data_IF_581499192597
#
_entry.id   IF_581499192597
#
_cell.length_a   1.000
_cell.length_b   1.000
_cell.length_c   1.000
_cell.angle_alpha   90.00
_cell.angle_beta   90.00
_cell.angle_gamma   90.00
#
_symmetry.space_group_name_H-M   'P 1'
#
loop_
_entity.id
_entity.type
_entity.pdbx_description
1 polymer ?
#
# COMPACT_ATOMS: atom_id res chain seq x y z
N UNK A 1 7.54 27.07 34.43
CA UNK A 1 8.64 25.49 34.45
C UNK A 1 7.78 24.61 35.16
N UNK A 2 7.69 23.27 35.50
CA UNK A 2 7.26 22.36 36.34
C UNK A 2 8.53 21.74 36.62
N UNK A 3 8.76 21.36 38.38
CA UNK A 3 9.78 21.13 39.24
C UNK A 3 8.98 19.69 39.79
N UNK A 4 9.52 18.65 39.95
CA UNK A 4 9.09 17.60 40.64
C UNK A 4 9.83 17.35 42.31
N UNK A 5 9.08 17.99 43.76
CA UNK A 5 10.09 17.24 44.75
C UNK A 5 10.63 16.20 45.20
N UNK A 6 12.13 15.83 45.33
CA UNK A 6 12.83 14.37 45.15
C UNK A 6 12.27 13.99 46.76
N UNK A 7 11.55 14.59 47.32
CA UNK A 7 11.13 13.89 48.98
C UNK A 7 10.10 13.72 49.05
N UNK A 8 9.19 13.97 48.18
CA UNK A 8 7.51 13.82 48.35
C UNK A 8 6.65 13.96 47.02
N UNK A 9 7.48 13.82 45.44
CA UNK A 9 6.83 14.01 44.24
C UNK A 9 5.98 14.89 43.99
N UNK A 10 5.73 15.97 44.91
CA UNK A 10 4.77 16.68 44.61
C UNK A 10 5.14 17.68 43.61
N UNK A 11 4.53 17.70 42.70
CA UNK A 11 4.37 18.84 41.30
C UNK A 11 4.57 20.54 41.22
N UNK A 12 5.62 20.94 41.41
CA UNK A 12 5.01 22.22 42.11
C UNK A 12 5.53 23.21 40.45
N UNK A 13 4.66 24.05 40.38
CA UNK A 13 4.50 24.92 39.02
C UNK A 13 5.05 26.08 39.51
N UNK A 14 5.72 26.66 38.95
CA UNK A 14 6.22 28.08 39.07
C UNK A 14 6.19 29.00 37.78
N UNK A 15 5.80 29.95 37.74
CA UNK A 15 5.44 31.02 36.82
C UNK A 15 6.62 31.54 35.91
N UNK A 16 7.07 31.46 34.82
CA UNK A 16 8.51 31.72 34.12
C UNK A 16 8.80 32.84 34.28
N UNK A 17 7.99 33.95 34.49
CA UNK A 17 7.55 35.43 34.21
C UNK A 17 8.60 35.89 35.60
N UNK A 18 8.25 35.28 36.48
CA UNK A 18 8.93 35.92 37.65
C UNK A 18 9.81 34.97 38.53
N UNK A 19 10.90 34.23 37.46
CA UNK A 19 11.88 33.71 37.88
C UNK A 19 13.08 34.39 37.47
N UNK A 20 13.93 34.19 38.48
CA UNK A 20 15.58 34.78 38.85
C UNK A 20 16.07 33.90 37.55
N UNK A 21 17.51 34.72 36.66
CA UNK A 21 18.13 33.84 36.01
C UNK A 21 19.23 33.47 36.60
N UNK A 22 19.75 33.61 37.37
CA UNK A 22 20.70 32.65 38.28
C UNK A 22 19.55 31.05 39.33
N UNK A 23 20.85 30.58 39.59
CA UNK A 23 20.79 29.66 41.01
C UNK A 23 19.71 29.66 42.08
N UNK A 24 18.40 29.39 42.28
CA UNK A 24 17.47 30.08 43.68
C UNK A 24 17.32 28.88 43.91
N UNK A 25 16.57 28.86 45.22
CA UNK A 25 16.18 27.51 46.04
C UNK A 25 14.74 28.01 46.69
N UNK A 26 13.72 26.95 46.56
CA UNK A 26 12.32 26.75 46.40
C UNK A 26 11.93 25.79 47.51
N UNK A 27 11.07 26.05 48.45
CA UNK A 27 10.72 24.86 49.80
C UNK A 27 9.52 24.44 49.29
N UNK A 28 8.95 23.79 48.99
CA UNK A 28 8.01 22.54 48.97
C UNK A 28 6.86 23.08 49.79
N UNK A 29 6.18 23.45 49.74
CA UNK A 29 4.75 23.82 50.55
C UNK A 29 4.91 22.40 51.26
N UNK A 30 4.66 20.67 50.33
CA UNK A 30 3.82 19.31 51.48
C UNK A 30 4.71 19.11 52.40
N UNK A 31 6.46 19.33 52.18
CA UNK A 31 6.95 18.57 52.83
C UNK A 31 7.92 19.38 53.66
N UNK A 32 8.27 20.72 53.96
CA UNK A 32 9.30 22.16 53.67
C UNK A 32 10.97 21.74 53.33
N UNK A 33 11.05 20.87 52.07
CA UNK A 33 12.48 20.53 51.70
C UNK A 33 12.44 21.41 50.75
N UNK A 34 14.07 21.91 50.74
CA UNK A 34 14.09 22.74 49.68
C UNK A 34 14.59 22.26 48.43
N UNK A 35 14.43 22.94 47.29
CA UNK A 35 14.88 22.13 46.09
C UNK A 35 15.71 23.38 45.70
N UNK A 36 16.61 22.86 45.72
CA UNK A 36 17.47 23.93 43.96
C UNK A 36 17.62 23.56 43.02
N UNK A 37 17.40 24.79 41.87
CA UNK A 37 17.35 24.92 41.10
C UNK A 37 18.01 25.79 40.17
N UNK A 38 18.96 25.22 39.32
CA UNK A 38 19.62 25.33 38.26
C UNK A 38 19.16 25.16 36.88
N UNK A 39 18.67 27.02 35.84
CA UNK A 39 18.93 27.15 34.89
C UNK A 39 19.72 26.54 33.94
N UNK A 40 19.35 25.34 33.24
CA UNK A 40 20.52 24.82 31.94
C UNK A 40 21.24 25.64 31.39
N UNK A 41 22.61 25.60 31.67
CA UNK A 41 23.56 25.73 30.74
C UNK A 41 24.25 24.30 30.08
N UNK A 42 24.17 24.34 29.05
CA UNK A 42 24.82 22.79 28.18
C UNK A 42 26.12 22.82 27.72
N UNK A 43 27.09 22.43 28.45
CA UNK A 43 28.02 21.36 27.60
C UNK A 43 28.75 20.88 28.41
N UNK A 44 28.77 19.21 28.25
CA UNK A 44 29.67 18.46 27.97
C UNK A 44 30.66 17.75 28.82
N UNK A 45 30.96 16.91 29.77
CA UNK A 45 32.41 15.30 29.85
C UNK A 45 31.57 14.32 30.19
N UNK A 46 31.49 13.47 29.31
CA UNK A 46 31.86 11.95 29.58
C UNK A 46 33.30 11.38 30.01
N UNK A 47 33.20 10.30 30.22
CA UNK A 47 35.00 9.32 30.69
C UNK A 47 34.20 8.07 29.38
N UNK A 48 35.35 8.55 28.77
CA UNK A 48 35.38 7.09 27.10
C UNK A 48 35.82 5.98 27.57
N UNK A 49 35.66 4.98 27.15
CA UNK A 49 36.56 3.96 26.60
C UNK A 49 35.87 3.18 25.20
N UNK A 50 36.75 2.97 24.34
CA UNK A 50 37.09 2.69 23.20
C UNK A 50 35.84 1.69 22.34
N UNK A 51 35.40 1.46 21.23
CA UNK A 51 36.11 1.67 19.92
C UNK A 51 34.86 1.37 19.21
N UNK A 52 34.07 2.44 17.76
CA UNK A 52 34.73 2.64 16.67
C UNK A 52 33.93 3.33 16.29
N UNK A 53 34.31 4.34 15.53
CA UNK A 53 33.71 5.56 14.47
C UNK A 53 32.52 5.15 13.66
N UNK A 54 31.29 6.12 13.53
CA UNK A 54 30.41 6.17 12.51
C UNK A 54 30.10 7.69 12.76
N UNK A 55 31.07 8.70 11.99
CA UNK A 55 30.36 10.22 12.02
C UNK A 55 28.87 10.05 11.61
N UNK A 56 28.21 10.55 12.31
CA UNK A 56 27.01 10.97 12.40
C UNK A 56 26.49 12.22 11.04
N UNK A 57 26.34 11.51 10.28
CA UNK A 57 26.01 12.27 8.68
C UNK A 57 24.63 13.23 8.62
N UNK A 58 25.17 14.24 8.32
CA UNK A 58 24.30 15.36 8.00
C UNK A 58 22.62 14.82 7.35
N UNK A 59 21.91 15.59 7.54
CA UNK A 59 20.32 15.66 6.78
C UNK A 59 19.65 14.08 6.99
N UNK A 60 18.65 14.40 8.12
CA UNK A 60 17.29 13.60 7.84
C UNK A 60 17.01 13.98 6.22
N UNK A 61 16.95 13.74 5.29
CA UNK A 61 16.60 13.47 4.22
C UNK A 61 15.01 13.51 4.21
N UNK A 62 14.46 13.76 4.11
CA UNK A 62 12.61 12.84 4.16
C UNK A 62 13.22 12.36 3.26
N UNK A 63 13.04 11.20 3.76
CA UNK A 63 13.24 9.73 3.19
C UNK A 63 11.80 9.42 2.50
N UNK A 64 11.66 9.66 1.21
CA UNK A 64 10.29 9.71 0.27
C UNK A 64 9.74 8.07 0.58
N UNK A 65 8.45 8.00 1.08
CA UNK A 65 8.38 6.21 1.89
C UNK A 65 8.71 5.89 0.32
N UNK A 66 9.24 4.58 0.21
CA UNK A 66 9.12 3.64 -0.72
C UNK A 66 8.32 2.90 -1.59
N UNK A 67 7.72 3.52 -2.31
CA UNK A 67 6.24 3.05 -2.74
C UNK A 67 6.49 1.23 -3.21
N UNK A 68 5.72 0.42 -3.44
CA UNK A 68 5.69 -0.75 -3.26
C UNK A 68 6.27 -1.53 -4.86
N UNK A 69 7.54 -2.29 -4.84
CA UNK A 69 7.84 -2.50 -6.17
C UNK A 69 6.63 -3.28 -7.34
N UNK A 70 7.13 -2.91 -8.47
CA UNK A 70 6.63 -3.71 -9.46
C UNK A 70 6.98 -5.40 -9.51
N UNK A 71 5.51 -6.25 -9.28
CA UNK A 71 6.77 -7.95 -9.44
C UNK A 71 6.89 -8.30 -10.88
N UNK A 72 8.21 -8.37 -11.32
CA UNK A 72 8.55 -8.85 -12.21
C UNK A 72 8.61 -10.65 -12.32
N UNK A 73 7.85 -11.46 -12.85
CA UNK A 73 7.95 -12.81 -13.12
C UNK A 73 9.46 -13.39 -13.74
N UNK A 74 9.92 -12.33 -14.81
CA UNK A 74 11.36 -12.69 -15.09
C UNK A 74 12.26 -12.53 -15.02
N UNK A 75 12.19 -11.88 -13.52
CA UNK A 75 14.04 -11.99 -12.81
C UNK A 75 14.39 -13.30 -12.77
N UNK A 76 13.84 -14.69 -13.28
CA UNK A 76 14.66 -16.03 -13.37
C UNK A 76 14.79 -16.55 -14.68
N UNK A 77 15.56 -16.12 -15.05
CA UNK A 77 16.04 -16.83 -16.23
C UNK A 77 16.03 -16.27 -17.60
N UNK A 78 16.13 -15.25 -18.29
CA UNK A 78 16.53 -14.97 -19.67
C UNK A 78 17.72 -15.94 -20.50
N UNK A 79 17.11 -16.43 -21.19
CA UNK A 79 17.93 -17.08 -22.48
C UNK A 79 17.43 -16.48 -23.17
N UNK A 80 17.85 -15.34 -24.29
CA UNK A 80 17.62 -15.23 -25.30
C UNK A 80 17.37 -15.91 -26.97
N UNK A 81 16.47 -16.45 -27.35
CA UNK A 81 16.23 -17.11 -28.44
C UNK A 81 16.83 -16.47 -29.27
N UNK A 82 17.17 -16.73 -30.92
CA UNK A 82 17.07 -15.84 -31.92
C UNK A 82 16.19 -15.48 -32.27
N UNK A 83 16.66 -14.21 -33.83
CA UNK A 83 15.46 -13.86 -34.99
C UNK A 83 15.95 -14.45 -36.06
N UNK A 84 14.74 -14.45 -36.35
CA UNK A 84 14.55 -15.63 -37.88
C UNK A 84 14.19 -14.59 -38.70
N UNK A 85 14.86 -14.23 -40.14
CA UNK A 85 14.83 -13.28 -40.70
C UNK A 85 13.93 -13.88 -42.65
N UNK A 86 13.12 -13.02 -42.62
CA UNK A 86 12.13 -13.20 -43.86
C UNK A 86 11.60 -11.61 -44.10
N UNK A 87 11.63 -10.99 -44.95
CA UNK A 87 11.15 -10.08 -45.36
C UNK A 87 9.55 -10.29 -46.36
N UNK A 88 8.68 -10.21 -45.59
CA UNK A 88 7.55 -9.66 -46.73
C UNK A 88 7.56 -7.89 -46.79
N UNK A 89 6.68 -7.84 -48.08
CA UNK A 89 6.19 -6.30 -48.11
C UNK A 89 5.89 -5.26 -46.95
N UNK A 90 6.20 -4.51 -46.50
CA UNK A 90 6.14 -3.77 -44.91
C UNK A 90 3.99 -4.03 -45.27
N UNK A 91 3.55 -3.19 -46.61
CA UNK A 91 2.41 -3.08 -46.59
C UNK A 91 1.52 -3.81 -46.54
N UNK A 92 1.86 -5.68 -46.90
CA UNK A 92 1.66 -6.70 -46.64
C UNK A 92 1.44 -7.42 -45.44
N UNK A 93 2.24 -6.86 -44.56
CA UNK A 93 2.74 -7.34 -43.29
C UNK A 93 1.13 -6.32 -42.35
N UNK A 94 1.21 -5.39 -42.70
CA UNK A 94 -0.04 -4.36 -42.49
C UNK A 94 -0.65 -4.86 -42.05
N UNK A 95 -1.34 -5.59 -43.91
CA UNK A 95 -2.19 -5.61 -44.14
C UNK A 95 -2.90 -7.27 -43.40
N UNK A 96 -1.60 -7.46 -42.82
CA UNK A 96 -2.01 -9.00 -42.60
C UNK A 96 -2.75 -9.09 -41.26
N UNK A 97 -1.42 -7.94 -40.26
CA UNK A 97 -1.69 -7.33 -38.75
C UNK A 97 -3.60 -6.91 -39.09
N UNK A 98 -3.36 -6.12 -39.49
CA UNK A 98 -4.76 -5.44 -39.79
C UNK A 98 -6.13 -6.32 -40.16
N UNK A 99 -5.93 -7.28 -41.24
CA UNK A 99 -6.81 -8.34 -41.02
C UNK A 99 -7.08 -8.68 -39.92
N UNK A 100 -5.49 -9.55 -39.19
CA UNK A 100 -5.69 -10.70 -37.93
C UNK A 100 -6.59 -9.74 -37.00
N UNK A 101 -6.28 -8.30 -36.46
CA UNK A 101 -7.50 -7.66 -35.46
C UNK A 101 -8.89 -7.52 -35.97
N UNK A 102 -8.86 -7.79 -36.83
CA UNK A 102 -10.31 -7.82 -37.49
C UNK A 102 -11.24 -8.71 -37.51
N UNK A 103 -10.47 -9.87 -38.02
CA UNK A 103 -11.41 -10.82 -37.22
C UNK A 103 -10.85 -11.55 -36.08
N UNK A 104 -10.27 -11.13 -35.24
CA UNK A 104 -10.41 -11.36 -33.95
C UNK A 104 -11.04 -10.22 -33.13
N UNK A 105 -11.72 -9.41 -33.94
CA UNK A 105 -12.63 -7.98 -33.42
C UNK A 105 -14.07 -8.82 -33.55
N UNK A 106 -14.22 -9.71 -34.68
CA UNK A 106 -15.33 -10.17 -35.21
C UNK A 106 -15.93 -11.64 -34.50
N UNK A 107 -15.09 -12.20 -34.37
CA UNK A 107 -14.98 -13.74 -33.76
C UNK A 107 -15.25 -13.50 -32.06
N UNK A 108 -15.64 -11.99 -31.82
CA UNK A 108 -15.88 -11.60 -30.12
C UNK A 108 -16.89 -11.64 -30.39
N UNK A 109 -18.15 -12.44 -30.32
CA UNK A 109 -19.62 -12.41 -30.47
C UNK A 109 -19.42 -13.96 -29.66
N UNK A 110 -20.02 -13.66 -28.63
CA UNK A 110 -20.38 -15.44 -28.13
C UNK A 110 -19.69 -15.56 -27.24
N UNK A 111 -19.65 -15.81 -25.65
CA UNK A 111 -18.83 -16.22 -24.61
C UNK A 111 -17.20 -16.04 -24.19
N UNK A 112 -17.28 -14.39 -23.45
CA UNK A 112 -17.00 -15.05 -21.89
C UNK A 112 -15.14 -15.51 -21.98
N UNK A 113 -14.54 -15.38 -22.63
CA UNK A 113 -13.00 -15.85 -22.30
C UNK A 113 -12.37 -14.17 -23.10
N UNK A 114 -11.86 -13.99 -22.16
CA UNK A 114 -11.21 -12.61 -21.78
C UNK A 114 -10.19 -12.01 -23.24
N UNK A 115 -10.33 -11.08 -23.81
CA UNK A 115 -9.69 -10.28 -25.09
C UNK A 115 -8.18 -10.39 -24.15
N UNK A 116 -7.30 -10.32 -24.39
CA UNK A 116 -6.23 -10.20 -24.15
C UNK A 116 -6.02 -8.62 -23.71
N UNK A 117 -5.93 -7.98 -22.84
CA UNK A 117 -5.85 -6.79 -22.16
C UNK A 117 -4.29 -6.28 -23.05
N UNK A 118 -4.36 -4.66 -23.99
CA UNK A 118 -3.26 -4.63 -24.27
C UNK A 118 -2.13 -4.23 -23.22
N UNK A 119 -0.86 -4.12 -22.96
CA UNK A 119 -0.10 -3.85 -22.44
C UNK A 119 -0.28 -2.31 -21.34
N UNK A 120 -1.22 -1.45 -22.58
CA UNK A 120 -1.20 0.17 -21.85
C UNK A 120 -2.50 -0.33 -21.43
N UNK A 121 -3.37 -1.12 -21.17
CA UNK A 121 -4.63 -1.18 -21.02
C UNK A 121 -5.17 -2.38 -19.40
N UNK A 122 -3.70 -2.70 -19.15
CA UNK A 122 -3.57 -3.74 -17.80
C UNK A 122 -3.77 -3.15 -16.75
N UNK A 123 -4.77 -3.60 -15.68
CA UNK A 123 -5.35 -3.30 -14.65
C UNK A 123 -4.09 -3.29 -13.48
N UNK A 124 -3.68 -2.13 -12.84
CA UNK A 124 -3.06 -2.16 -11.74
C UNK A 124 -3.34 -2.53 -10.65
N UNK A 125 -2.89 -3.64 -9.78
CA UNK A 125 -3.03 -4.59 -8.77
C UNK A 125 -2.07 -3.98 -7.59
N UNK A 126 -2.29 -3.94 -6.22
CA UNK A 126 -1.36 -2.98 -5.18
C UNK A 126 -2.03 -5.24 -4.36
N UNK A 127 -0.60 -5.54 -3.89
CA UNK A 127 -0.83 -7.01 -3.01
C UNK A 127 -0.26 -6.54 -1.58
N UNK A 128 -1.06 -6.21 -0.91
CA UNK A 128 -0.51 -5.78 0.97
C UNK A 128 -1.24 -7.17 1.62
N UNK A 129 -0.55 -8.60 1.19
CA UNK A 129 -0.41 -9.63 2.17
C UNK A 129 0.76 -9.77 3.07
N UNK A 130 0.18 -11.04 4.21
CA UNK A 130 1.11 -12.06 4.45
C UNK A 130 1.69 -12.02 3.63
N UNK A 131 3.24 -12.55 3.92
CA UNK A 131 4.53 -13.55 3.06
C UNK A 131 4.25 -14.94 2.81
N UNK A 132 2.85 -15.41 3.38
CA UNK A 132 2.72 -16.72 3.27
C UNK A 132 2.05 -17.13 1.50
N UNK A 133 1.24 -15.74 1.51
CA UNK A 133 0.68 -16.02 0.15
C UNK A 133 1.07 -14.56 -0.84
N UNK A 134 2.15 -13.57 -0.35
CA UNK A 134 2.21 -13.08 -1.14
C UNK A 134 2.94 -13.18 -2.70
N UNK A 135 3.66 -14.32 -2.80
CA UNK A 135 4.66 -14.44 -4.44
C UNK A 135 3.34 -14.94 -5.03
N UNK A 136 2.67 -15.56 -4.27
CA UNK A 136 2.03 -16.87 -4.89
C UNK A 136 0.54 -16.16 -5.74
N UNK A 137 0.37 -14.66 -4.56
CA UNK A 137 -0.80 -14.23 -5.48
C UNK A 137 -0.22 -12.97 -6.98
N UNK A 138 1.07 -12.76 -6.44
CA UNK A 138 1.51 -12.18 -7.24
C UNK A 138 1.55 -12.88 -8.80
N UNK A 139 2.21 -13.93 -8.61
CA UNK A 139 2.54 -14.87 -10.01
C UNK A 139 0.82 -15.10 -10.37
N UNK A 140 -0.20 -15.38 -9.95
CA UNK A 140 -1.61 -15.82 -10.75
C UNK A 140 -2.06 -14.82 -11.31
N UNK A 141 -1.77 -13.15 -10.69
CA UNK A 141 -2.16 -12.40 -11.31
C UNK A 141 -1.81 -11.77 -12.49
N UNK A 142 -0.52 -11.83 -12.56
CA UNK A 142 0.72 -11.26 -13.58
C UNK A 142 0.59 -12.35 -14.49
N UNK A 143 -0.04 -13.88 -14.49
CA UNK A 143 -0.30 -14.98 -15.80
C UNK A 143 -1.34 -14.63 -16.36
N UNK A 144 -2.85 -13.22 -15.19
CA UNK A 144 -4.05 -12.88 -15.86
C UNK A 144 -3.54 -11.63 -16.38
N UNK A 145 -2.51 -10.98 -16.86
CA UNK A 145 -2.08 -10.10 -17.53
C UNK A 145 -2.52 -8.63 -16.54
N UNK A 146 -2.40 -8.87 -15.37
CA UNK A 146 -2.15 -7.45 -14.51
C UNK A 146 -0.85 -7.01 -14.39
N UNK A 147 -0.52 -5.51 -14.02
CA UNK A 147 0.49 -4.90 -13.50
C UNK A 147 0.39 -5.00 -11.91
N UNK A 148 1.13 -5.55 -11.65
CA UNK A 148 1.24 -6.33 -9.85
C UNK A 148 2.43 -5.29 -9.34
N UNK A 149 2.19 -4.60 -8.25
CA UNK A 149 2.96 -4.42 -7.23
C UNK A 149 2.83 -4.65 -5.94
N UNK A 150 3.77 -5.74 -5.02
CA UNK A 150 3.84 -6.21 -3.88
C UNK A 150 4.51 -4.70 -2.78
N UNK A 151 3.60 -4.90 -1.86
CA UNK A 151 4.03 -4.35 -0.62
C UNK A 151 4.36 -5.38 0.73
N UNK A 152 5.42 -4.92 0.93
CA UNK A 152 5.87 -5.68 2.14
C UNK A 152 5.55 -5.23 3.44
N UNK A 153 5.62 -3.60 3.67
CA UNK A 153 4.66 -3.51 4.84
C UNK A 153 4.15 -2.12 4.51
N UNK A 154 3.31 -1.48 5.48
CA UNK A 154 2.25 -0.34 5.71
C UNK A 154 2.86 1.21 4.34
N UNK A 155 4.57 1.16 5.10
CA UNK A 155 4.78 2.03 4.29
C UNK A 155 4.90 2.20 2.89
N UNK A 156 5.02 1.33 2.24
CA UNK A 156 5.55 0.73 0.67
C UNK A 156 3.48 0.90 0.51
N UNK A 157 2.82 0.36 1.13
CA UNK A 157 1.35 0.13 0.34
C UNK A 157 0.70 1.68 0.58
N UNK A 158 0.81 2.40 0.93
CA UNK A 158 0.35 3.19 1.47
C UNK A 158 1.46 4.58 0.39
N UNK A 159 2.29 4.55 -0.08
CA UNK A 159 3.68 4.88 -0.79
C UNK A 159 2.88 4.56 -2.19
N UNK A 160 2.30 3.32 -2.70
CA UNK A 160 2.07 3.11 -4.13
C UNK A 160 0.78 3.88 -3.85
N UNK A 161 -0.04 3.68 -3.05
CA UNK A 161 -1.57 3.87 -3.15
C UNK A 161 -1.98 5.78 -3.48
N UNK A 162 -0.61 6.34 -3.05
CA UNK A 162 -0.49 7.51 -3.28
C UNK A 162 0.28 8.78 -4.35
N UNK A 163 1.32 7.27 -4.78
CA UNK A 163 1.70 7.61 -6.26
C UNK A 163 0.87 7.07 -7.14
N UNK A 164 0.44 6.11 -7.66
CA UNK A 164 -0.57 5.39 -8.49
C UNK A 164 -1.87 5.55 -7.89
N UNK A 165 -2.79 5.54 -8.95
CA UNK A 165 -4.32 4.73 -8.86
C UNK A 165 -4.19 3.10 -9.01
N UNK A 166 -4.82 2.80 -8.33
CA UNK A 166 -4.86 1.26 -8.63
C UNK A 166 -6.18 0.86 -9.07
N UNK A 167 -6.28 -0.08 -9.57
CA UNK A 167 -7.79 -0.59 -9.93
C UNK A 167 -8.03 -1.36 -9.28
N UNK A 168 -7.66 -2.60 -8.77
CA UNK A 168 -7.37 -3.16 -7.36
C UNK A 168 -6.54 -3.04 -6.36
N UNK A 169 -7.00 -3.10 -5.38
CA UNK A 169 -6.19 -3.46 -3.59
C UNK A 169 -6.71 -5.00 -3.17
N UNK A 170 -5.60 -5.77 -2.68
CA UNK A 170 -5.90 -6.94 -2.31
C UNK A 170 -5.31 -6.86 -0.30
N UNK A 171 -6.16 -6.93 0.19
CA UNK A 171 -5.30 -6.44 1.83
C UNK A 171 -5.95 -7.68 2.79
N UNK A 172 -4.55 -8.58 3.23
CA UNK A 172 -4.93 -9.61 3.86
C UNK A 172 -4.73 -9.08 5.60
N UNK A 173 -5.83 -9.99 5.82
CA UNK A 173 -6.16 -9.80 7.39
C UNK A 173 -4.74 -9.50 8.32
N UNK A 174 -3.65 -10.44 8.30
CA UNK A 174 -2.64 -10.44 8.81
C UNK A 174 -1.46 -9.50 7.85
N UNK A 175 -1.84 -8.43 7.41
CA UNK A 175 -0.71 -7.77 6.74
C UNK A 175 -0.17 -6.54 7.89
N UNK A 176 0.99 -6.61 7.81
CA UNK A 176 1.91 -5.92 8.76
C UNK A 176 1.39 -5.59 9.91
N UNK A 177 1.16 -6.46 10.57
CA UNK A 177 0.64 -6.66 12.62
C UNK A 177 1.20 -6.15 13.17
N UNK A 178 2.81 -5.90 13.16
CA UNK A 178 3.36 -4.78 13.81
C UNK A 178 3.04 -3.13 13.50
N UNK A 179 3.29 -2.88 12.68
CA UNK A 179 2.60 -1.52 12.02
C UNK A 179 0.90 -1.07 11.96
N UNK A 180 0.32 -2.15 12.14
CA UNK A 180 -1.26 -2.17 11.69
C UNK A 180 -1.67 -1.73 10.50
N UNK A 181 -0.67 -2.35 9.50
CA UNK A 181 -0.76 -2.26 8.14
C UNK A 181 -2.72 -2.19 7.44
N UNK A 182 -3.02 -2.95 8.14
CA UNK A 182 -4.55 -3.39 7.67
C UNK A 182 -5.63 -2.26 8.26
N UNK A 183 -5.26 -1.59 9.21
CA UNK A 183 -5.83 -0.59 9.89
C UNK A 183 -5.76 0.83 8.81
N UNK A 184 -4.49 1.39 8.30
CA UNK A 184 -4.03 2.18 7.54
C UNK A 184 -4.21 1.86 5.91
N UNK A 185 -4.06 1.07 5.57
CA UNK A 185 -4.87 1.05 4.39
C UNK A 185 -6.23 0.61 4.08
N UNK A 186 -6.95 0.06 4.87
CA UNK A 186 -8.66 0.63 4.88
C UNK A 186 -8.75 1.94 5.45
N UNK A 187 -8.03 2.25 6.12
CA UNK A 187 -8.35 4.21 6.15
C UNK A 187 -8.11 4.82 5.09
N UNK A 188 -7.17 4.34 4.15
CA UNK A 188 -6.93 5.24 3.11
C UNK A 188 -7.85 4.96 1.89
N UNK A 189 -8.36 3.59 1.72
CA UNK A 189 -9.26 3.30 0.79
C UNK A 189 -10.56 4.09 1.13
N UNK A 190 -10.87 4.36 2.60
CA UNK A 190 -12.59 4.93 3.48
C UNK A 190 -11.80 6.31 2.72
N UNK A 191 -11.00 7.25 3.11
CA UNK A 191 -10.19 8.34 2.90
C UNK A 191 -10.75 8.54 1.36
N UNK A 192 -10.43 8.03 0.49
CA UNK A 192 -10.84 8.35 -1.24
C UNK A 192 -12.34 9.16 -1.45
N UNK A 193 -11.87 9.65 -2.29
CA UNK A 193 -12.82 10.68 -2.83
C UNK A 193 -14.33 9.82 -3.43
N UNK A 194 -15.37 10.22 -3.36
CA UNK A 194 -16.19 9.49 -3.76
C UNK A 194 -16.09 8.78 -4.97
N UNK A 195 -15.87 9.40 -6.02
CA UNK A 195 -15.56 9.50 -7.68
C UNK A 195 -14.51 8.18 -7.73
N UNK A 196 -13.19 8.59 -6.79
CA UNK A 196 -11.95 7.49 -6.36
C UNK A 196 -12.16 5.92 -6.13
N UNK A 197 -13.35 6.16 -5.06
CA UNK A 197 -13.37 5.25 -4.43
C UNK A 197 -14.02 4.16 -5.44
N UNK A 198 -15.49 4.18 -5.98
CA UNK A 198 -15.50 3.71 -7.04
C UNK A 198 -14.96 3.24 -8.44
N UNK A 199 -13.75 3.52 -8.13
CA UNK A 199 -12.68 3.34 -9.34
C UNK A 199 -11.65 2.40 -8.47
N UNK A 200 -12.08 1.93 -7.54
CA UNK A 200 -11.03 1.13 -6.82
C UNK A 200 -11.73 -0.11 -6.56
N UNK A 201 -11.39 -1.32 -7.01
CA UNK A 201 -12.07 -2.97 -6.32
C UNK A 201 -11.52 -3.39 -5.44
N UNK A 202 -12.31 -3.37 -4.25
CA UNK A 202 -11.06 -3.76 -2.88
C UNK A 202 -11.39 -4.98 -2.16
N UNK A 203 -10.35 -5.71 -2.54
CA UNK A 203 -10.42 -7.08 -2.00
C UNK A 203 -9.88 -7.55 -0.81
N UNK A 204 -10.80 -8.49 0.55
CA UNK A 204 -10.38 -8.47 1.36
C UNK A 204 -10.05 -10.01 1.97
N UNK A 205 -8.92 -10.80 2.28
CA UNK A 205 -8.24 -12.03 2.74
C UNK A 205 -8.59 -12.19 3.95
N UNK A 206 -9.33 -13.05 4.35
CA UNK A 206 -9.69 -13.17 5.90
C UNK A 206 -9.77 -14.81 6.12
N UNK A 207 -9.47 -15.28 7.16
CA UNK A 207 -10.06 -16.77 7.37
C UNK A 207 -11.61 -17.24 7.69
N UNK A 208 -12.06 -17.87 7.80
CA UNK A 208 -13.30 -18.29 8.46
C UNK A 208 -14.70 -17.76 8.09
N UNK A 209 -14.36 -17.57 6.44
CA UNK A 209 -15.42 -16.97 5.66
C UNK A 209 -15.45 -17.45 4.46
N UNK A 210 -16.86 -17.86 4.17
CA UNK A 210 -16.95 -18.31 2.61
C UNK A 210 -16.43 -17.30 1.43
N UNK A 211 -15.61 -18.16 0.68
CA UNK A 211 -14.97 -17.07 -0.38
C UNK A 211 -16.51 -16.31 -1.60
N UNK A 212 -15.98 -15.17 -1.53
CA UNK A 212 -17.43 -14.60 -2.72
C UNK A 212 -18.68 -14.51 -1.91
N UNK A 213 -18.68 -14.55 -0.20
CA UNK A 213 -19.87 -14.15 0.32
C UNK A 213 -19.92 -12.43 0.27
N UNK A 214 -21.37 -12.50 -0.24
CA UNK A 214 -21.78 -10.76 -0.18
C UNK A 214 -22.21 -10.21 0.86
N UNK A 215 -22.80 -11.02 2.03
CA UNK A 215 -23.36 -10.67 3.15
C UNK A 215 -21.78 -10.23 4.46
N UNK A 216 -20.84 -11.37 3.75
CA UNK A 216 -19.36 -10.81 4.53
C UNK A 216 -18.59 -9.30 4.03
N UNK A 217 -18.71 -9.27 2.93
CA UNK A 217 -18.23 -8.09 2.46
C UNK A 217 -18.71 -7.02 2.22
N UNK A 218 -19.84 -7.19 2.39
CA UNK A 218 -20.82 -5.47 2.89
C UNK A 218 -20.40 -5.04 4.42
N UNK A 219 -20.53 -6.12 4.82
CA UNK A 219 -19.84 -5.84 6.73
C UNK A 219 -18.19 -5.27 6.98
N UNK A 220 -17.72 -6.14 5.83
CA UNK A 220 -16.14 -5.35 5.71
C UNK A 220 -15.92 -3.96 5.24
N UNK A 221 -17.03 -3.97 4.09
CA UNK A 221 -17.03 -2.46 3.55
C UNK A 221 -16.06 -2.68 2.07
N UNK A 222 -15.87 -4.00 1.92
CA UNK A 222 -14.99 -4.60 0.81
C UNK A 222 -15.86 -5.11 -1.02
N UNK A 223 -15.32 -5.14 -1.45
CA UNK A 223 -15.86 -5.39 -2.92
C UNK A 223 -15.89 -7.05 -2.94
N UNK A 224 -14.93 -7.70 -2.33
CA UNK A 224 -15.02 -9.01 -2.87
C UNK A 224 -14.27 -9.32 -1.51
N UNK A 225 -14.58 -10.96 -0.69
CA UNK A 225 -13.58 -11.46 0.89
C UNK A 225 -13.07 -12.36 -0.26
N UNK A 226 -12.44 -13.04 0.43
CA UNK A 226 -11.58 -14.73 -0.24
C UNK A 226 -11.34 -14.97 1.24
N UNK A 227 -11.51 -16.07 1.30
CA UNK A 227 -10.84 -17.05 2.23
C UNK A 227 -9.09 -17.80 2.20
N UNK A 228 -7.98 -17.45 2.57
CA UNK A 228 -6.85 -17.72 2.22
C UNK A 228 -6.72 -19.45 1.28
N UNK A 229 -7.34 -20.31 2.08
CA UNK A 229 -7.79 -21.59 1.63
C UNK A 229 -8.02 -21.61 0.33
N UNK A 230 -8.56 -20.59 -0.20
CA UNK A 230 -9.48 -20.66 -1.53
C UNK A 230 -8.50 -19.90 -2.45
N UNK A 231 -7.41 -19.37 -1.98
CA UNK A 231 -6.61 -18.49 -2.74
C UNK A 231 -6.24 -18.74 -4.24
N UNK A 232 -5.84 -20.02 -4.70
CA UNK A 232 -5.87 -20.51 -6.34
C UNK A 232 -7.30 -20.13 -7.00
N UNK A 233 -8.26 -19.92 -6.32
CA UNK A 233 -9.50 -19.31 -7.07
C UNK A 233 -9.78 -17.76 -7.59
N UNK A 234 -8.65 -17.04 -7.07
CA UNK A 234 -8.97 -16.05 -6.42
C UNK A 234 -8.97 -15.31 -8.05
N UNK A 235 -7.76 -15.35 -9.05
CA UNK A 235 -8.34 -14.97 -10.26
C UNK A 235 -9.66 -14.68 -11.25
N UNK A 236 -10.33 -16.15 -11.00
CA UNK A 236 -11.98 -16.27 -11.29
C UNK A 236 -12.47 -15.76 -10.75
N UNK A 237 -12.68 -15.47 -9.20
CA UNK A 237 -13.49 -14.62 -8.21
C UNK A 237 -13.52 -13.47 -8.79
N UNK A 238 -12.10 -12.74 -9.02
CA UNK A 238 -11.93 -11.24 -9.38
C UNK A 238 -12.66 -10.97 -10.64
N UNK A 239 -12.14 -11.66 -11.57
CA UNK A 239 -12.72 -11.30 -13.21
C UNK A 239 -14.57 -11.21 -13.00
N UNK A 240 -14.78 -12.46 -12.27
CA UNK A 240 -16.36 -12.63 -12.16
C UNK A 240 -16.77 -11.22 -11.46
N UNK A 241 -16.27 -10.96 -10.38
CA UNK A 241 -16.67 -10.01 -9.32
C UNK A 241 -16.93 -8.35 -10.15
N UNK A 242 -15.70 -8.30 -10.44
CA UNK A 242 -14.82 -6.87 -11.24
C UNK A 242 -16.11 -7.38 -12.51
N UNK A 243 -16.47 -7.88 -13.48
CA UNK A 243 -17.96 -7.92 -13.93
C UNK A 243 -19.23 -7.26 -13.90
N UNK A 244 -19.30 -8.11 -12.39
CA UNK A 244 -20.79 -7.71 -11.81
C UNK A 244 -20.22 -6.07 -11.47
N UNK A 245 -19.32 -5.81 -11.13
CA UNK A 245 -19.33 -4.47 -10.59
C UNK A 245 -19.25 -3.40 -11.47
N UNK A 246 -18.61 -3.95 -12.75
CA UNK A 246 -18.92 -2.89 -13.78
C UNK A 246 -20.36 -2.88 -14.50
N UNK A 247 -20.84 -4.12 -14.28
CA UNK A 247 -22.03 -3.52 -14.79
C UNK A 247 -22.84 -2.55 -13.38
N UNK A 248 -22.62 -2.66 -11.98
CA UNK A 248 -23.55 -1.84 -11.22
C UNK A 248 -22.94 -0.36 -11.80
N UNK A 249 -21.89 -0.04 -12.19
CA UNK A 249 -21.48 1.13 -12.50
C UNK A 249 -21.64 1.77 -13.90
N UNK A 250 -22.44 1.06 -14.92
CA UNK A 250 -22.30 0.81 -16.18
C UNK A 250 -23.08 2.26 -16.61
N UNK A 251 -23.82 2.40 -15.86
CA UNK A 251 -24.23 3.91 -16.54
C UNK A 251 -23.63 5.37 -16.01
N UNK A 252 -22.87 5.02 -14.62
CA UNK A 252 -21.79 6.21 -14.17
C UNK A 252 -21.35 5.98 -15.04
N UNK A 253 -20.72 4.98 -15.33
CA UNK A 253 -19.39 5.11 -16.41
C UNK A 253 -19.56 5.61 -17.67
N UNK A 254 -20.32 5.39 -17.87
CA UNK A 254 -20.85 6.09 -19.69
C UNK A 254 -21.28 7.09 -19.32
N UNK A 255 -21.76 8.18 -18.36
CA UNK A 255 -22.09 9.46 -18.61
C UNK A 255 -21.08 10.18 -18.17
N UNK A 256 -19.99 9.98 -17.91
CA UNK A 256 -18.31 10.33 -17.36
C UNK A 256 -17.71 9.84 -18.38
N UNK A 257 -17.55 8.94 -19.45
CA UNK A 257 -17.24 8.82 -20.82
C UNK A 257 -15.62 8.21 -20.13
N UNK A 258 -15.90 7.00 -18.62
CA UNK A 258 -14.87 6.20 -18.02
C UNK A 258 -14.79 4.47 -18.92
N UNK A 259 -13.73 4.39 -18.91
CA UNK A 259 -13.93 3.08 -19.25
C UNK A 259 -14.03 2.32 -18.09
N UNK A 260 -14.89 0.77 -18.16
CA UNK A 260 -14.95 -0.12 -16.91
C UNK A 260 -13.80 -0.78 -16.15
N UNK A 261 -13.06 -1.07 -14.84
CA UNK A 261 -12.35 -1.53 -14.38
C UNK A 261 -11.58 -2.55 -14.98
#
# INVERSE_FOLDING_TARGET
>A
MVLICPKCEARLRLDEAQLPSHPFSVRCPKCQTSVDVQPDSVVGREPVVATETVAVRASAVFERPVAAPQFNSNAVGENPSPTNQGTPSGLDEIARVLAQALRSAESGSVSGRGRKRAAWDRRKVLVCTSPAYREAIAQLLVEQDYDVFMAENMAEGLGRMREDRMDVVILDANFDPLEQGVAFITREVRLLRPSERRRLFFVYLTAGVRTMDPHTAFLQNVNLVINPSDVEQLPEALELSIRHYNELYRAFNRALDLSPI
#
